data_IF_991150164894
#
_entry.id   IF_991150164894
#
_cell.length_a   1.000
_cell.length_b   1.000
_cell.length_c   1.000
_cell.angle_alpha   90.00
_cell.angle_beta   90.00
_cell.angle_gamma   90.00
#
_symmetry.space_group_name_H-M   'P 1'
#
loop_
_entity.id
_entity.type
_entity.pdbx_description
1 polymer ?
#
# COMPACT_ATOMS: atom_id res chain seq x y z
N UNK A 1 -8.29 23.37 -4.96
CA UNK A 1 -7.20 23.34 -3.38
C UNK A 1 -6.58 22.21 -3.93
N UNK A 2 -5.36 22.09 -4.08
CA UNK A 2 -4.24 21.50 -3.76
C UNK A 2 -4.16 21.04 -2.33
N UNK A 3 -5.09 20.20 -1.76
CA UNK A 3 -4.74 19.70 0.04
C UNK A 3 -3.42 19.02 -0.62
N UNK A 4 -2.15 19.28 0.77
CA UNK A 4 -1.59 18.53 0.77
C UNK A 4 -1.81 16.88 0.66
N UNK A 5 -1.09 16.07 -0.46
CA UNK A 5 -1.65 14.31 -0.11
C UNK A 5 -0.92 14.18 0.58
N UNK A 6 -1.69 13.94 2.03
CA UNK A 6 -1.13 12.46 2.35
C UNK A 6 -0.56 11.41 2.11
N UNK A 7 0.81 10.84 2.31
CA UNK A 7 1.45 9.51 1.78
C UNK A 7 1.51 8.50 2.98
N UNK A 8 1.30 7.35 2.63
CA UNK A 8 1.87 6.08 3.70
C UNK A 8 3.01 5.34 3.06
N UNK A 9 3.81 4.92 3.33
CA UNK A 9 4.72 4.19 3.35
C UNK A 9 5.40 3.30 3.93
N UNK A 10 5.07 2.30 3.11
CA UNK A 10 4.98 0.61 4.28
C UNK A 10 7.00 0.33 3.59
N UNK A 11 7.66 0.18 4.49
CA UNK A 11 8.94 0.03 4.38
C UNK A 11 8.60 -2.24 4.74
N UNK A 12 9.19 -2.67 3.76
CA UNK A 12 9.74 -4.23 3.92
C UNK A 12 8.33 -4.92 4.72
N UNK A 13 7.01 -4.86 4.55
CA UNK A 13 6.52 -5.02 4.97
C UNK A 13 6.00 -6.49 5.13
N UNK A 14 6.03 -6.99 6.29
CA UNK A 14 5.91 -8.22 6.41
C UNK A 14 4.82 -9.58 6.96
N UNK A 15 3.39 -8.51 7.73
CA UNK A 15 2.40 -9.26 7.60
C UNK A 15 1.82 -9.05 7.22
N UNK A 16 0.88 -9.46 5.63
CA UNK A 16 -0.26 -9.13 4.92
C UNK A 16 -1.71 -8.89 5.40
N UNK A 17 -2.11 -9.22 6.96
CA UNK A 17 -3.33 -8.69 7.35
C UNK A 17 -3.06 -6.91 7.76
N UNK A 18 -1.42 -6.57 8.21
CA UNK A 18 -1.86 -5.16 8.60
C UNK A 18 -1.61 -4.09 7.35
N UNK A 19 -0.76 -4.87 6.55
CA UNK A 19 -0.71 -4.45 4.81
C UNK A 19 -1.93 -4.30 4.39
N UNK A 20 -2.82 -5.25 4.23
CA UNK A 20 -4.33 -5.16 3.75
C UNK A 20 -5.58 -4.26 4.17
N UNK A 21 -5.26 -3.98 5.73
CA UNK A 21 -6.01 -2.85 6.35
C UNK A 21 -5.51 -1.63 6.31
N UNK A 22 -3.77 -1.46 5.91
CA UNK A 22 -3.70 -0.22 5.68
C UNK A 22 -3.72 0.10 4.85
N UNK A 23 -3.88 -0.34 3.49
CA UNK A 23 -4.34 -0.37 2.20
C UNK A 23 -6.09 0.24 1.72
N UNK A 24 -6.88 -0.43 2.51
CA UNK A 24 -8.46 -0.01 2.83
C UNK A 24 -8.57 0.85 3.23
N UNK A 25 -7.32 1.43 4.25
CA UNK A 25 -7.73 3.06 5.41
C UNK A 25 -7.31 4.13 4.21
N UNK A 26 -6.28 3.72 3.34
CA UNK A 26 -6.06 4.58 2.29
C UNK A 26 -6.70 4.63 0.93
N UNK A 27 -7.01 3.37 0.62
CA UNK A 27 -8.44 3.86 -0.02
C UNK A 27 -9.50 4.61 -0.28
N UNK A 28 -10.47 4.60 1.98
CA UNK A 28 -10.87 5.20 2.27
C UNK A 28 -10.89 6.96 2.18
N UNK A 29 -9.23 6.77 2.36
CA UNK A 29 -9.41 8.34 2.12
C UNK A 29 -8.51 9.02 1.28
N UNK A 30 -8.15 8.44 0.40
CA UNK A 30 -7.58 8.70 -0.76
C UNK A 30 -6.67 9.77 -0.79
N UNK A 31 -5.77 8.27 0.15
CA UNK A 31 -4.13 8.64 0.25
C UNK A 31 -3.37 7.36 -0.24
N UNK A 32 -2.37 7.95 -0.68
CA UNK A 32 -1.30 7.17 -1.89
C UNK A 32 -0.60 6.22 -0.95
N UNK A 33 -0.50 5.05 -0.78
CA UNK A 33 0.03 3.94 -0.39
C UNK A 33 1.30 3.57 -1.12
N UNK A 34 2.78 3.68 -0.65
CA UNK A 34 4.32 3.34 -1.08
C UNK A 34 4.43 2.30 -0.12
N UNK A 35 4.70 1.21 -1.50
CA UNK A 35 5.46 -0.34 -0.53
C UNK A 35 6.91 0.14 -1.23
N UNK A 36 7.70 0.01 -0.07
CA UNK A 36 9.10 0.27 0.08
C UNK A 36 10.05 -1.15 -0.12
N UNK A 37 10.97 -1.43 -0.64
CA UNK A 37 11.48 -2.57 -0.47
C UNK A 37 10.26 -3.64 -1.11
N UNK A 38 11.48 -5.09 -1.04
CA UNK A 38 10.48 -6.42 -1.37
C UNK A 38 10.00 -6.57 0.20
N UNK A 39 8.23 -6.97 -0.08
CA UNK A 39 7.64 -7.22 1.28
C UNK A 39 7.66 -8.32 1.18
N UNK A 40 7.71 -9.16 2.80
CA UNK A 40 8.30 -9.95 2.95
C UNK A 40 6.87 -11.14 2.43
N UNK A 41 5.70 -10.74 2.09
CA UNK A 41 4.84 -11.53 1.46
C UNK A 41 4.03 -11.49 -0.16
N UNK A 42 3.69 -12.50 -0.87
CA UNK A 42 3.23 -12.12 -2.23
C UNK A 42 2.23 -11.06 -2.18
N UNK A 43 2.06 -9.82 -2.61
CA UNK A 43 0.91 -8.51 -3.03
C UNK A 43 -0.04 -9.85 -3.97
N UNK A 44 0.22 -10.61 -4.15
CA UNK A 44 -1.37 -12.09 -5.24
C UNK A 44 -1.78 -12.70 -4.19
N UNK A 45 -1.07 -12.94 -2.68
CA UNK A 45 -1.53 -13.90 -1.97
C UNK A 45 -2.56 -13.81 -1.66
N UNK A 46 -3.27 -15.13 -1.51
CA UNK A 46 -4.74 -15.75 -1.28
C UNK A 46 -5.49 -14.89 0.22
N UNK A 47 -4.64 -14.69 0.85
CA UNK A 47 -4.81 -13.62 1.98
C UNK A 47 -5.53 -12.00 1.90
N UNK A 48 -4.92 -11.16 0.90
CA UNK A 48 -5.44 -10.04 0.08
C UNK A 48 -7.08 -10.60 -0.47
N UNK A 49 -7.05 -11.53 -1.36
CA UNK A 49 -7.93 -12.11 -2.06
C UNK A 49 -9.87 -12.28 -0.70
N UNK A 50 -9.27 -12.85 -0.02
CA UNK A 50 -10.69 -13.27 1.01
C UNK A 50 -10.62 -12.02 1.79
N UNK A 51 -10.58 -10.97 1.74
CA UNK A 51 -10.68 -10.14 2.73
C UNK A 51 -12.21 -8.47 1.59
N UNK A 52 -12.65 -8.97 0.58
CA UNK A 52 -13.65 -8.56 -0.22
C UNK A 52 -12.85 -7.58 -1.21
N UNK A 53 -11.87 -7.98 -2.23
CA UNK A 53 -10.98 -7.52 -3.07
C UNK A 53 -11.34 -6.69 -4.08
N UNK A 54 -12.14 -5.58 -3.62
CA UNK A 54 -12.24 -4.45 -4.62
C UNK A 54 -11.43 -3.17 -4.18
N UNK A 55 -11.02 -3.17 -3.09
CA UNK A 55 -9.89 -2.16 -2.50
C UNK A 55 -8.77 -1.76 -3.48
N UNK A 56 -7.98 -3.08 -3.50
CA UNK A 56 -6.31 -2.73 -4.18
C UNK A 56 -6.86 -2.28 -5.50
N UNK A 57 -7.86 -1.73 -6.55
CA UNK A 57 -8.04 -1.56 -7.77
C UNK A 57 -8.30 -0.12 -7.14
N UNK A 58 -8.70 0.19 -6.34
CA UNK A 58 -9.50 1.41 -5.47
C UNK A 58 -8.13 2.83 -4.85
N UNK A 59 -6.97 1.53 -4.13
CA UNK A 59 -6.09 2.23 -3.81
C UNK A 59 -5.04 2.64 -4.63
N UNK A 60 -4.21 3.83 -5.01
CA UNK A 60 -3.33 4.16 -5.69
C UNK A 60 -1.98 3.96 -5.19
N UNK A 61 -1.53 3.03 -5.56
CA UNK A 61 0.05 1.91 -4.84
C UNK A 61 1.09 1.85 -6.16
N UNK A 62 2.02 2.75 -5.29
CA UNK A 62 3.43 2.81 -5.94
C UNK A 62 4.75 2.07 -4.94
N UNK A 63 4.88 1.33 -6.15
CA UNK A 63 6.18 0.05 -5.49
C UNK A 63 7.71 0.99 -5.85
N UNK A 64 8.42 0.79 -4.54
CA UNK A 64 9.82 1.14 -4.89
C UNK A 64 11.01 -0.01 -4.29
N UNK A 65 11.68 0.04 -5.11
CA UNK A 65 13.23 -0.65 -4.27
C UNK A 65 13.52 -0.24 -3.37
N UNK A 66 13.90 0.83 -3.09
CA UNK A 66 14.08 1.55 -1.62
C UNK A 66 14.09 3.21 -1.32
N UNK A 67 14.55 3.70 -0.33
CA UNK A 67 13.61 4.58 0.02
C UNK A 67 14.37 5.88 -0.89
N UNK A 68 15.76 5.64 -1.56
CA UNK A 68 16.21 6.76 -2.55
C UNK A 68 15.19 6.47 -3.80
N UNK A 69 14.40 5.89 -3.71
CA UNK A 69 13.67 5.60 -5.32
C UNK A 69 11.59 6.47 -5.19
N UNK A 70 11.84 6.32 -3.25
CA UNK A 70 10.38 6.92 -2.90
C UNK A 70 10.96 8.61 -2.95
N UNK A 71 12.03 9.00 -2.16
CA UNK A 71 12.36 10.55 -2.34
C UNK A 71 12.81 10.97 -3.67
N UNK A 72 11.96 10.43 -4.85
CA UNK A 72 11.88 10.88 -5.85
C UNK A 72 10.77 11.51 -5.98
#
# INVERSE_FOLDING_TARGET
MEGSRLHVALYRPEIPPNTGNIARTCAATGTELHIVGTPGFRTTDRHLKRAGLDYWHSVKISYHKDFAELEK
#
